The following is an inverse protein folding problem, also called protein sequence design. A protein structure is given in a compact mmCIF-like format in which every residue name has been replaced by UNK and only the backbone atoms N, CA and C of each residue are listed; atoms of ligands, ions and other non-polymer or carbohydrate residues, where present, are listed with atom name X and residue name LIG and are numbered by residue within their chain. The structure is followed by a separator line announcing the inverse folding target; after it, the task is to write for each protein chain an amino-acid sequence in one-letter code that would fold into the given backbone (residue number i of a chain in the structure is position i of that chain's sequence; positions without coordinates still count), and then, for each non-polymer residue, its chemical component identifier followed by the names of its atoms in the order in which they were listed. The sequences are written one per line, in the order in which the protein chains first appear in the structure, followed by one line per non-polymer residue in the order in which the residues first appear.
data_IF_713422044089
#
_entry.id   IF_713422044089
#
_cell.length_a   1.000
_cell.length_b   1.000
_cell.length_c   1.000
_cell.angle_alpha   90.00
_cell.angle_beta   90.00
_cell.angle_gamma   90.00
#
_symmetry.space_group_name_H-M   'P 1'
#
loop_
_entity.id
_entity.type
_entity.pdbx_description
1 polymer ?
#
# COMPACT_ATOMS: atom_id res chain seq x y z
N UNK A 1 9.05 -9.50 4.74
CA UNK A 1 8.18 -8.05 4.96
C UNK A 1 8.55 -7.21 3.62
N UNK A 2 7.63 -7.10 2.81
CA UNK A 2 7.37 -6.17 1.02
C UNK A 2 6.92 -4.97 1.79
N UNK A 3 7.70 -4.24 0.89
CA UNK A 3 7.82 -2.26 0.79
C UNK A 3 7.80 -2.29 0.10
N UNK A 4 6.67 -1.13 -0.22
CA UNK A 4 6.46 -0.68 -1.66
C UNK A 4 6.16 1.09 -1.74
N UNK A 5 7.30 1.81 -2.11
CA UNK A 5 7.61 3.08 -1.77
C UNK A 5 7.12 3.63 -3.04
N UNK A 6 6.59 5.25 -3.22
CA UNK A 6 6.27 6.10 -4.17
C UNK A 6 7.15 7.43 -3.92
N UNK A 7 7.65 7.50 -5.07
CA UNK A 7 8.90 8.35 -5.30
C UNK A 7 8.19 9.32 -6.09
N UNK A 8 8.72 10.77 -6.22
CA UNK A 8 8.64 11.63 -7.06
C UNK A 8 10.18 11.83 -7.50
N UNK A 9 10.58 11.54 -8.91
CA UNK A 9 11.88 12.58 -9.20
C UNK A 9 11.60 13.57 -10.10
N UNK A 10 12.04 14.47 -9.47
CA UNK A 10 12.19 15.95 -10.68
C UNK A 10 12.90 16.09 -12.02
N UNK A 11 12.23 16.10 -12.98
CA UNK A 11 13.26 16.11 -13.77
C UNK A 11 14.06 14.66 -14.44
N UNK A 12 13.32 13.54 -13.28
CA UNK A 12 14.30 12.33 -13.63
C UNK A 12 15.31 12.18 -12.54
N UNK A 13 15.65 13.33 -11.83
CA UNK A 13 16.97 13.16 -10.74
C UNK A 13 16.96 12.94 -9.56
N UNK A 14 17.52 11.76 -9.65
CA UNK A 14 17.35 10.63 -8.37
C UNK A 14 18.12 11.71 -6.75
N UNK A 15 18.91 12.67 -7.17
CA UNK A 15 19.30 13.33 -6.03
C UNK A 15 18.66 14.26 -5.64
N UNK A 16 17.24 14.34 -6.42
CA UNK A 16 16.03 15.35 -5.48
C UNK A 16 14.73 14.41 -5.91
N UNK A 17 14.92 13.43 -5.68
CA UNK A 17 13.79 12.23 -5.27
C UNK A 17 12.73 12.52 -4.36
N UNK A 18 12.33 12.33 -4.00
CA UNK A 18 11.48 12.63 -2.77
C UNK A 18 10.46 11.52 -2.39
N UNK A 19 10.06 10.79 -1.60
CA UNK A 19 8.92 9.40 -1.12
C UNK A 19 8.21 10.64 -0.73
N UNK A 20 6.97 10.05 -1.64
CA UNK A 20 5.26 10.92 -1.16
C UNK A 20 4.87 9.73 -0.71
N UNK A 21 4.55 8.31 -1.24
CA UNK A 21 3.78 7.35 -0.59
C UNK A 21 4.89 5.94 0.03
N UNK A 22 4.19 4.73 0.74
CA UNK A 22 4.12 3.85 1.48
C UNK A 22 3.66 2.88 1.60
N UNK A 23 3.89 1.87 1.38
CA UNK A 23 3.17 0.56 1.87
C UNK A 23 4.29 -0.48 2.30
N UNK A 24 3.63 -0.64 3.44
CA UNK A 24 4.48 -1.96 4.20
C UNK A 24 3.39 -3.23 4.37
N UNK A 25 3.95 -4.53 3.67
CA UNK A 25 2.92 -5.77 4.52
C UNK A 25 3.86 -6.95 4.76
N UNK A 26 2.75 -7.16 6.00
CA UNK A 26 3.64 -8.06 6.96
C UNK A 26 2.53 -9.24 6.78
N UNK A 27 3.55 -10.21 7.13
CA UNK A 27 2.84 -11.55 7.08
C UNK A 27 2.92 -12.38 8.51
N UNK A 28 1.72 -12.27 8.39
CA UNK A 28 0.80 -12.54 10.00
C UNK A 28 1.19 -13.88 10.44
N UNK A 29 1.21 -14.67 9.40
CA UNK A 29 1.53 -16.24 10.04
C UNK A 29 2.61 -17.04 9.12
N UNK A 30 4.02 -16.63 9.54
CA UNK A 30 4.66 -17.64 9.80
C UNK A 30 4.86 -18.22 7.78
N UNK A 31 6.18 -19.11 7.63
CA UNK A 31 6.60 -19.34 6.27
C UNK A 31 5.42 -20.50 5.33
N UNK A 32 4.12 -20.40 5.78
CA UNK A 32 3.20 -21.01 4.79
C UNK A 32 3.08 -19.89 3.77
N UNK A 33 3.05 -21.78 2.58
CA UNK A 33 2.46 -20.95 0.98
C UNK A 33 1.49 -19.99 0.71
N UNK A 34 0.39 -20.25 1.87
CA UNK A 34 -0.57 -19.54 2.25
C UNK A 34 -1.30 -18.60 3.17
N UNK A 35 -0.91 -17.24 3.15
CA UNK A 35 -0.51 -16.24 4.30
C UNK A 35 -1.64 -15.38 4.60
N UNK A 36 -2.52 -14.80 5.69
CA UNK A 36 -2.79 -13.63 6.18
C UNK A 36 -1.35 -12.54 6.03
N UNK A 37 -2.02 -11.55 5.68
CA UNK A 37 -1.25 -10.46 5.62
C UNK A 37 -1.46 -8.77 6.17
N UNK A 38 -1.26 -8.31 7.14
CA UNK A 38 -1.52 -6.99 7.42
C UNK A 38 -1.02 -5.94 6.45
N UNK A 39 -1.50 -4.83 6.56
CA UNK A 39 -0.76 -3.51 5.54
C UNK A 39 -1.06 -2.32 6.38
N UNK A 40 -0.21 -1.53 6.15
CA UNK A 40 -0.14 -0.26 6.65
C UNK A 40 0.27 0.42 5.36
N UNK A 41 -0.16 1.58 4.94
CA UNK A 41 -0.60 2.86 3.85
C UNK A 41 -0.37 3.97 4.32
N UNK A 42 0.86 4.57 3.91
CA UNK A 42 0.54 6.70 4.31
C UNK A 42 1.18 6.61 2.84
N UNK A 43 -0.03 7.80 2.59
CA UNK A 43 0.61 9.03 2.00
C UNK A 43 0.81 10.46 2.29
N UNK A 44 2.21 11.09 2.07
CA UNK A 44 2.11 12.18 2.60
C UNK A 44 1.44 13.13 2.26
N UNK A 45 1.46 14.09 2.75
CA UNK A 45 0.41 15.91 1.87
C UNK A 45 1.86 16.22 1.20
N UNK A 46 1.27 16.30 -0.39
CA UNK A 46 2.40 17.08 -1.35
C UNK A 46 1.59 18.30 -2.02
N UNK A 47 1.46 19.47 -1.36
CA UNK A 47 0.59 20.31 -2.08
C UNK A 47 0.52 20.61 -3.65
N UNK A 48 1.61 21.01 -3.80
CA UNK A 48 2.31 21.32 -5.05
C UNK A 48 1.69 20.01 -6.10
N UNK A 49 1.41 19.06 -5.78
CA UNK A 49 0.90 18.23 -6.60
C UNK A 49 -0.96 17.97 -6.10
N UNK A 50 -1.58 18.72 -5.37
CA UNK A 50 -2.98 18.84 -4.68
C UNK A 50 -3.23 17.02 -4.24
N UNK A 51 -2.21 16.48 -3.69
CA UNK A 51 -2.59 14.94 -3.16
C UNK A 51 -2.43 15.35 -1.53
N UNK A 52 -3.36 15.07 -1.05
CA UNK A 52 -3.95 14.93 0.54
C UNK A 52 -3.21 13.74 1.03
N UNK A 53 -2.99 14.02 2.05
CA UNK A 53 -2.26 12.98 3.00
C UNK A 53 -3.34 12.14 3.56
N UNK A 54 -2.85 10.77 4.00
CA UNK A 54 -3.84 9.51 4.78
C UNK A 54 -2.82 8.64 5.26
N UNK A 55 -3.28 8.20 6.15
CA UNK A 55 -2.53 6.78 6.68
C UNK A 55 -3.68 5.87 7.13
N UNK A 56 -3.71 4.85 6.60
CA UNK A 56 -4.81 3.37 6.18
C UNK A 56 -3.95 1.88 6.94
N UNK A 57 -4.75 2.03 7.43
CA UNK A 57 -4.63 0.27 7.62
C UNK A 57 -5.97 -1.14 7.06
N UNK A 58 -5.24 -2.11 6.56
CA UNK A 58 -6.01 -2.86 6.11
C UNK A 58 -5.38 -4.36 6.82
N UNK A 59 -6.28 -5.71 6.44
CA UNK A 59 -5.66 -7.27 6.24
C UNK A 59 -5.70 -7.75 4.87
N UNK A 60 -5.08 -8.56 4.66
CA UNK A 60 -5.32 -9.49 3.33
C UNK A 60 -5.63 -10.63 3.96
N UNK A 61 -6.73 -11.43 4.21
CA UNK A 61 -6.71 -13.12 5.43
C UNK A 61 -6.15 -13.88 4.50
N UNK A 62 -5.93 -13.98 3.42
CA UNK A 62 -5.51 -14.84 2.46
C UNK A 62 -4.64 -14.58 1.74
N UNK A 63 -3.39 -15.07 1.02
CA UNK A 63 -2.55 -14.79 -0.25
C UNK A 63 -1.94 -15.89 -0.34
N UNK A 64 -2.02 -16.29 -1.77
CA UNK A 64 -0.72 -17.73 -1.86
C UNK A 64 0.57 -16.72 -2.79
N UNK A 65 1.77 -17.05 -2.14
CA UNK A 65 3.17 -16.89 -1.81
C UNK A 65 3.59 -16.92 -3.91
N UNK A 66 2.78 -17.75 -4.43
CA UNK A 66 3.14 -17.98 -5.96
C UNK A 66 2.56 -17.50 -6.54
N UNK A 67 1.75 -16.05 -6.08
CA UNK A 67 1.13 -15.67 -6.37
C UNK A 67 1.97 -14.19 -7.06
N UNK A 68 2.68 -14.22 -6.31
CA UNK A 68 4.00 -12.98 -6.55
C UNK A 68 2.94 -11.56 -6.00
N UNK A 69 4.23 -10.67 -5.30
CA UNK A 69 4.41 -9.60 -4.98
C UNK A 69 3.51 -8.83 -5.28
N UNK A 70 3.05 -8.38 -6.54
CA UNK A 70 2.15 -7.53 -7.35
C UNK A 70 0.79 -7.80 -7.19
N UNK A 71 0.55 -9.34 -7.45
CA UNK A 71 -0.95 -9.90 -6.93
C UNK A 71 -1.24 -9.25 -5.51
N UNK A 72 -0.67 -9.57 -4.31
CA UNK A 72 -0.34 -9.53 -2.91
C UNK A 72 -0.58 -7.66 -2.85
N UNK A 73 -0.38 -6.58 -3.77
CA UNK A 73 -0.07 -4.74 -3.70
C UNK A 73 -1.67 -4.91 -3.79
N UNK A 74 -1.89 -5.12 -5.65
CA UNK A 74 -3.31 -5.33 -5.91
C UNK A 74 -4.78 -5.24 -4.68
N UNK A 75 -4.32 -6.31 -4.31
CA UNK A 75 -5.18 -7.40 -3.14
C UNK A 75 -5.34 -6.23 -1.87
N UNK A 76 -4.18 -5.65 -1.61
CA UNK A 76 -4.09 -4.47 -0.63
C UNK A 76 -4.79 -3.25 -1.21
N UNK A 77 -4.41 -2.52 -1.93
CA UNK A 77 -5.22 -2.01 -2.64
C UNK A 77 -7.13 -1.90 -3.18
N UNK A 78 -6.88 -3.14 -3.05
CA UNK A 78 -9.00 -3.34 -3.51
C UNK A 78 -9.38 -3.45 -2.47
N UNK A 79 -8.89 -4.12 -1.14
CA UNK A 79 -9.90 -3.96 0.00
C UNK A 79 -9.42 -2.72 0.67
N UNK A 80 -8.25 -1.62 0.77
CA UNK A 80 -8.68 -0.33 0.66
C UNK A 80 -10.16 0.70 0.38
N UNK A 81 -10.11 0.59 -1.43
CA UNK A 81 -11.14 0.98 -2.01
C UNK A 81 -12.30 0.53 -1.83
N UNK A 82 -12.70 -0.84 -1.47
CA UNK A 82 -13.70 -1.08 -0.61
C UNK A 82 -14.48 -0.66 0.70
N UNK A 83 -13.64 -0.85 1.43
CA UNK A 83 -13.47 0.11 2.99
C UNK A 83 -14.20 1.43 2.41
N UNK A 84 -13.36 2.11 1.69
CA UNK A 84 -13.69 3.72 1.27
C UNK A 84 -15.00 3.74 0.44
N UNK A 85 -15.28 2.64 0.05
CA UNK A 85 -16.82 2.80 -0.57
C UNK A 85 -18.04 2.62 0.01
N UNK A 86 -18.09 2.07 1.32
CA UNK A 86 -18.55 1.34 2.22
C UNK A 86 -19.36 2.62 3.07
N UNK A 87 -18.30 3.69 2.90
CA UNK A 87 -18.72 5.26 3.97
C UNK A 87 -19.58 5.70 2.92
N UNK A 88 -21.24 5.43 2.91
CA UNK A 88 -21.86 6.09 2.45
C UNK A 88 -23.46 5.53 2.58
N UNK A 89 -23.87 6.04 3.78
CA UNK A 89 -24.95 5.94 4.38
C UNK A 89 -25.20 6.83 5.54
N UNK A 90 -26.51 7.88 5.26
CA UNK A 90 -26.75 8.86 5.76
C UNK A 90 -25.90 9.36 7.26
#
# INVERSE_FOLDING_TARGET
MLVVKVEIWPGGHEASAFEIGRMEVVNESGLSQVSGYSAHIIQRDTPRLQVAAFDLRTQVRSHARSDGPWALVKRVLDQIRNAQGRVVID
#
